data_IF_910130663960
#
_entry.id   IF_910130663960
#
_cell.length_a   1.000
_cell.length_b   1.000
_cell.length_c   1.000
_cell.angle_alpha   90.00
_cell.angle_beta   90.00
_cell.angle_gamma   90.00
#
_symmetry.space_group_name_H-M   'P 1'
#
loop_
_entity.id
_entity.type
_entity.pdbx_description
1 polymer ?
#
# COMPACT_ATOMS: atom_id res chain seq x y z
N UNK A 1 -11.13 2.43 22.53
CA UNK A 1 -9.82 2.18 23.17
C UNK A 1 -9.18 2.99 21.38
N UNK A 2 -9.09 4.70 22.16
CA UNK A 2 -8.71 5.23 20.77
C UNK A 2 -6.82 4.86 20.55
N UNK A 3 -6.31 4.49 19.48
CA UNK A 3 -5.13 4.05 19.55
C UNK A 3 -4.48 5.42 19.01
N UNK A 4 -3.57 5.78 18.84
CA UNK A 4 -2.89 7.15 18.61
C UNK A 4 -1.91 6.70 17.05
N UNK A 5 -1.78 6.95 15.94
CA UNK A 5 -1.18 6.91 15.08
C UNK A 5 0.04 7.00 15.00
N UNK A 6 0.51 5.53 15.59
CA UNK A 6 1.93 5.30 15.54
C UNK A 6 2.36 4.57 14.38
N UNK A 7 3.04 5.74 13.19
CA UNK A 7 4.05 4.84 12.63
C UNK A 7 5.34 3.83 12.82
N UNK A 8 4.91 2.49 14.16
CA UNK A 8 5.82 2.43 14.49
C UNK A 8 5.41 1.18 15.54
N UNK A 9 4.09 1.03 16.13
CA UNK A 9 3.85 -0.23 17.12
C UNK A 9 3.46 -1.01 16.16
N UNK A 10 4.29 -2.15 15.66
CA UNK A 10 4.45 -3.35 15.32
C UNK A 10 3.97 -3.56 16.37
N UNK A 11 2.98 -4.57 16.52
CA UNK A 11 1.98 -5.22 17.45
C UNK A 11 2.91 -6.39 17.92
N UNK A 12 3.02 -6.55 19.09
CA UNK A 12 4.22 -7.54 19.58
C UNK A 12 2.80 -8.83 20.28
N UNK A 13 3.01 -10.02 19.55
CA UNK A 13 2.53 -11.18 19.49
C UNK A 13 2.59 -11.70 21.74
N UNK A 14 1.28 -11.65 21.94
CA UNK A 14 1.09 -11.71 23.18
C UNK A 14 1.72 -12.78 23.86
N UNK A 15 2.00 -13.79 23.84
CA UNK A 15 2.86 -14.80 23.76
C UNK A 15 4.37 -14.82 23.66
N UNK A 16 4.77 -14.25 23.53
CA UNK A 16 6.05 -13.48 24.15
C UNK A 16 6.61 -12.09 24.93
N UNK A 17 5.57 -11.87 25.53
CA UNK A 17 5.30 -10.85 26.31
C UNK A 17 6.34 -11.26 27.50
N UNK A 18 6.87 -10.44 27.99
CA UNK A 18 7.72 -10.90 29.25
C UNK A 18 8.70 -12.09 29.24
N UNK A 19 9.05 -12.67 27.86
CA UNK A 19 10.04 -13.74 27.37
C UNK A 19 10.99 -13.17 26.56
N UNK A 20 12.16 -13.63 26.98
CA UNK A 20 13.23 -13.43 26.39
C UNK A 20 13.49 -14.08 24.88
N UNK A 21 12.93 -12.96 24.30
CA UNK A 21 12.54 -13.71 22.48
C UNK A 21 13.67 -13.20 21.96
N UNK A 22 14.59 -13.64 20.87
CA UNK A 22 15.17 -13.11 19.52
C UNK A 22 14.37 -12.72 18.96
N UNK A 23 14.41 -11.10 18.17
CA UNK A 23 13.81 -10.46 17.19
C UNK A 23 14.60 -9.66 16.55
N UNK A 24 14.55 -9.68 15.01
CA UNK A 24 15.31 -8.80 13.92
C UNK A 24 14.47 -8.15 13.73
N UNK A 25 15.25 -6.55 13.32
CA UNK A 25 13.81 -5.35 12.60
C UNK A 25 14.88 -5.08 11.73
N UNK A 26 13.59 -4.85 10.61
CA UNK A 26 13.92 -4.86 9.13
C UNK A 26 13.59 -3.15 9.12
N UNK A 27 14.64 -2.67 8.32
CA UNK A 27 13.82 -0.48 7.96
C UNK A 27 14.61 -1.05 6.18
N UNK A 28 13.00 -1.10 5.91
CA UNK A 28 13.17 -0.24 4.54
C UNK A 28 13.50 0.93 3.99
N UNK A 29 14.75 1.12 3.59
CA UNK A 29 15.88 2.35 3.19
C UNK A 29 15.09 3.02 2.08
N UNK A 30 14.44 4.43 2.40
CA UNK A 30 13.59 5.49 1.57
C UNK A 30 12.42 4.39 0.90
N UNK A 31 11.94 3.52 1.26
CA UNK A 31 10.84 3.23 0.42
C UNK A 31 9.69 3.26 -0.23
N UNK A 32 9.60 4.54 0.30
CA UNK A 32 8.49 5.71 -1.09
C UNK A 32 9.33 6.25 -1.71
N UNK A 33 10.31 6.68 -1.57
CA UNK A 33 11.24 7.01 -2.74
C UNK A 33 11.66 6.16 -3.59
N UNK A 34 11.59 5.04 -3.57
CA UNK A 34 12.28 3.38 -4.31
C UNK A 34 10.67 3.19 -4.75
N UNK A 35 9.78 3.18 -4.30
CA UNK A 35 8.00 2.53 -5.03
C UNK A 35 7.98 4.46 -5.94
N UNK A 36 8.43 5.37 -5.97
CA UNK A 36 7.93 5.91 -6.35
C UNK A 36 8.25 6.46 -7.37
N UNK A 37 9.96 6.39 -7.61
CA UNK A 37 10.87 7.05 -8.55
C UNK A 37 12.23 6.16 -9.48
N UNK A 38 11.76 4.78 -8.28
CA UNK A 38 13.10 3.39 -9.07
C UNK A 38 12.09 2.90 -10.24
N UNK A 39 13.53 2.51 -11.14
CA UNK A 39 13.14 2.38 -12.57
C UNK A 39 12.28 0.79 -12.18
N UNK A 40 13.29 0.04 -11.88
CA UNK A 40 12.49 -1.44 -11.32
C UNK A 40 11.21 -1.21 -10.27
N UNK A 41 10.52 -0.02 -10.13
CA UNK A 41 9.33 0.07 -9.57
C UNK A 41 7.63 -0.16 -10.40
N UNK A 42 7.19 -1.21 -9.95
CA UNK A 42 6.23 -1.07 -11.03
C UNK A 42 4.79 0.03 -10.74
N UNK A 43 4.92 0.96 -9.82
CA UNK A 43 3.93 1.58 -9.15
C UNK A 43 3.76 2.29 -10.58
N UNK A 44 2.10 2.46 -10.95
CA UNK A 44 1.49 2.77 -11.75
C UNK A 44 0.52 3.90 -11.36
N UNK A 45 0.47 4.56 -12.08
CA UNK A 45 -0.64 6.33 -11.61
C UNK A 45 -0.92 6.90 -12.54
N UNK A 46 -2.49 7.32 -12.41
CA UNK A 46 -3.23 8.17 -12.97
C UNK A 46 -2.63 9.23 -13.17
N UNK A 47 -3.03 9.78 -15.13
CA UNK A 47 -2.34 11.55 -15.35
C UNK A 47 -3.68 12.49 -15.29
N UNK A 48 -4.82 11.63 -15.68
CA UNK A 48 -5.93 12.21 -16.20
C UNK A 48 -7.10 11.88 -15.08
N UNK A 49 -8.34 12.32 -15.27
CA UNK A 49 -9.64 12.01 -14.00
C UNK A 49 -10.14 10.35 -14.70
N UNK A 50 -10.77 9.78 -13.85
CA UNK A 50 -11.51 8.69 -13.90
C UNK A 50 -12.78 8.84 -14.32
N UNK A 51 -13.56 7.78 -14.95
CA UNK A 51 -14.86 7.90 -15.49
C UNK A 51 -15.80 7.17 -14.27
N UNK A 52 -16.42 8.24 -14.28
CA UNK A 52 -17.50 7.18 -12.91
C UNK A 52 -18.76 6.50 -13.70
N UNK A 53 -18.21 4.93 -13.35
CA UNK A 53 -19.25 4.04 -13.71
C UNK A 53 -20.40 3.18 -12.53
N UNK A 54 -20.83 3.07 -12.93
CA UNK A 54 -22.19 1.63 -11.79
C UNK A 54 -22.15 0.41 -12.37
N UNK A 55 -21.20 -0.26 -12.13
CA UNK A 55 -20.93 -1.65 -12.07
C UNK A 55 -22.46 -2.05 -11.44
N UNK A 56 -22.62 -3.16 -12.37
CA UNK A 56 -23.52 -4.28 -11.64
C UNK A 56 -22.80 -5.54 -11.18
N UNK A 57 -21.76 -6.03 -11.30
CA UNK A 57 -20.79 -7.06 -11.04
C UNK A 57 -19.57 -6.51 -11.35
N UNK A 58 -18.39 -7.43 -10.85
CA UNK A 58 -17.16 -7.18 -10.82
C UNK A 58 -16.58 -8.30 -10.83
N UNK A 59 -15.38 -8.48 -11.75
CA UNK A 59 -14.30 -9.70 -11.73
C UNK A 59 -13.09 -9.16 -10.89
N UNK A 60 -13.03 -9.69 -9.52
CA UNK A 60 -11.85 -9.58 -9.17
C UNK A 60 -10.42 -10.11 -9.31
N UNK A 61 -10.42 -10.70 -9.84
CA UNK A 61 -9.14 -11.79 -10.73
C UNK A 61 -8.94 -10.88 -11.60
N UNK A 62 -9.60 -10.13 -12.55
CA UNK A 62 -9.19 -9.17 -13.68
C UNK A 62 -9.74 -7.72 -13.47
N UNK A 63 -9.13 -7.19 -12.33
CA UNK A 63 -9.92 -5.74 -12.35
C UNK A 63 -8.68 -4.83 -12.97
N UNK A 64 -9.76 -3.55 -13.29
CA UNK A 64 -9.41 -2.44 -14.21
C UNK A 64 -8.94 -1.92 -13.39
N UNK A 65 -7.77 -0.84 -13.69
CA UNK A 65 -7.21 -0.17 -13.46
C UNK A 65 -8.22 1.49 -12.66
N UNK A 66 -8.33 1.07 -11.64
CA UNK A 66 -9.61 2.23 -10.42
C UNK A 66 -9.69 2.21 -9.16
N UNK A 67 -10.35 2.86 -8.87
CA UNK A 67 -11.19 3.02 -7.59
C UNK A 67 -12.46 2.40 -7.49
N UNK A 68 -12.79 1.98 -6.37
CA UNK A 68 -13.83 1.05 -6.16
C UNK A 68 -14.59 1.23 -5.16
N UNK A 69 -15.89 1.47 -5.06
CA UNK A 69 -16.90 1.43 -3.37
C UNK A 69 -16.97 -0.30 -2.87
N UNK A 70 -16.32 -0.87 -2.57
CA UNK A 70 -16.13 -2.26 -2.28
C UNK A 70 -16.13 -2.70 -0.53
N UNK A 71 -16.86 -2.84 0.24
CA UNK A 71 -16.83 -3.41 1.46
C UNK A 71 -15.67 -4.41 1.53
N UNK A 72 -14.41 -4.37 2.19
CA UNK A 72 -13.41 -5.67 2.28
C UNK A 72 -13.77 -5.38 3.59
N UNK A 73 -14.23 -7.00 4.13
CA UNK A 73 -13.86 -7.58 5.81
C UNK A 73 -12.82 -8.61 5.65
N UNK A 74 -13.13 -8.81 7.01
CA UNK A 74 -12.27 -9.83 7.38
C UNK A 74 -12.75 -10.59 8.52
N UNK A 75 -12.72 -12.17 8.87
CA UNK A 75 -13.21 -13.12 9.37
C UNK A 75 -11.92 -13.75 10.57
N UNK A 76 -10.71 -13.24 9.86
CA UNK A 76 -9.80 -14.04 11.11
C UNK A 76 -9.84 -13.09 12.16
N UNK A 77 -9.79 -14.43 13.30
CA UNK A 77 -9.88 -13.82 14.75
C UNK A 77 -8.19 -14.20 15.52
N UNK A 78 -7.48 -14.96 14.34
CA UNK A 78 -6.42 -14.97 15.15
C UNK A 78 -5.36 -14.02 14.99
N UNK A 79 -4.70 -13.53 16.31
CA UNK A 79 -4.07 -12.42 16.87
C UNK A 79 -2.95 -12.66 16.02
N UNK A 80 -2.30 -13.75 15.26
CA UNK A 80 -1.22 -13.58 14.47
C UNK A 80 -1.23 -12.73 13.43
N UNK A 81 -2.52 -13.44 13.10
CA UNK A 81 -3.12 -13.05 11.32
C UNK A 81 -3.97 -11.88 10.83
N UNK A 82 -4.04 -10.81 12.13
CA UNK A 82 -5.01 -9.84 11.92
C UNK A 82 -4.52 -8.85 10.83
N UNK A 83 -5.62 -8.96 9.49
CA UNK A 83 -5.17 -8.58 8.39
C UNK A 83 -5.60 -6.77 8.74
N UNK A 84 -5.56 -6.30 9.63
CA UNK A 84 -5.88 -4.92 10.17
C UNK A 84 -4.05 -4.65 10.27
N UNK A 85 -3.54 -5.28 10.62
CA UNK A 85 -1.35 -5.08 10.16
C UNK A 85 -1.04 -4.63 8.86
N UNK A 86 -1.33 -5.46 8.01
CA UNK A 86 -1.24 -5.57 6.48
C UNK A 86 -2.57 -4.66 5.41
N UNK A 87 -3.71 -4.30 5.84
CA UNK A 87 -4.70 -3.81 5.24
C UNK A 87 -5.17 -2.67 5.96
N UNK A 88 -5.34 -1.37 5.11
CA UNK A 88 -5.78 -0.41 5.77
C UNK A 88 -7.57 -0.03 5.42
N UNK A 89 -8.18 -0.54 6.31
CA UNK A 89 -9.46 -0.43 6.11
C UNK A 89 -9.99 1.02 6.30
N UNK A 90 -10.87 1.32 4.81
CA UNK A 90 -11.22 2.60 4.75
C UNK A 90 -12.76 2.70 5.60
N UNK A 91 -13.02 3.38 6.05
CA UNK A 91 -14.71 3.55 6.51
C UNK A 91 -15.49 3.71 5.47
N UNK A 92 -15.01 4.44 4.37
CA UNK A 92 -15.65 4.83 3.45
C UNK A 92 -15.98 4.05 2.13
N UNK A 93 -15.32 2.96 2.40
CA UNK A 93 -15.18 1.80 1.69
C UNK A 93 -14.84 2.06 0.14
N UNK A 94 -13.78 3.08 -0.24
CA UNK A 94 -13.55 3.57 -1.49
C UNK A 94 -11.78 2.62 -1.57
N UNK A 95 -11.71 1.55 -2.65
CA UNK A 95 -10.51 1.26 -2.45
C UNK A 95 -9.68 1.39 -3.71
N UNK A 96 -8.25 1.65 -3.89
CA UNK A 96 -7.85 1.45 -5.57
C UNK A 96 -7.73 -0.25 -6.37
N UNK A 97 -7.33 0.04 -7.11
CA UNK A 97 -7.28 -1.65 -7.74
C UNK A 97 -6.27 -2.04 -6.81
N UNK A 98 -5.31 -1.43 -6.86
CA UNK A 98 -4.10 -2.39 -5.93
C UNK A 98 -4.43 -3.33 -4.31
N UNK A 99 -5.73 -2.20 -3.84
CA UNK A 99 -5.78 -2.48 -2.35
C UNK A 99 -7.15 -3.66 -2.44
N UNK A 100 -8.00 -3.76 -3.67
CA UNK A 100 -8.73 -4.40 -3.73
C UNK A 100 -8.11 -6.00 -4.44
N UNK A 101 -7.27 -6.24 -5.15
CA UNK A 101 -6.31 -7.19 -5.46
C UNK A 101 -5.77 -7.60 -4.60
N UNK A 102 -5.02 -6.56 -4.06
CA UNK A 102 -4.59 -7.66 -2.47
C UNK A 102 -5.39 -8.39 -1.49
N UNK A 103 -6.55 -7.90 -1.23
CA UNK A 103 -7.15 -8.39 -0.60
C UNK A 103 -7.91 -9.44 -1.05
N UNK A 104 -8.00 -9.67 -2.16
CA UNK A 104 -8.35 -10.84 -3.07
C UNK A 104 -7.42 -12.15 -3.33
N UNK A 105 -6.44 -11.71 -3.56
CA UNK A 105 -5.15 -12.57 -3.51
C UNK A 105 -4.96 -13.51 -2.28
N UNK A 106 -4.94 -12.54 -1.12
CA UNK A 106 -4.94 -13.05 0.10
C UNK A 106 -5.93 -13.37 0.80
N UNK A 107 -7.37 -13.70 0.09
CA UNK A 107 -8.35 -13.59 0.73
C UNK A 107 -8.37 -15.23 1.81
N UNK A 108 -8.45 -16.27 1.27
CA UNK A 108 -8.29 -17.22 1.77
C UNK A 108 -7.09 -17.43 3.28
N UNK A 109 -6.07 -16.81 2.94
CA UNK A 109 -4.94 -16.76 3.84
C UNK A 109 -5.43 -16.08 4.69
N UNK A 110 -6.38 -14.96 4.57
CA UNK A 110 -6.71 -13.40 5.66
C UNK A 110 -7.82 -13.45 6.26
N UNK A 111 -8.91 -14.19 5.44
CA UNK A 111 -10.20 -14.35 5.91
C UNK A 111 -10.64 -13.23 5.20
N UNK A 112 -10.38 -12.73 3.93
CA UNK A 112 -11.07 -11.17 3.09
C UNK A 112 -12.42 -11.61 2.68
N UNK A 113 -13.24 -10.78 3.02
CA UNK A 113 -14.09 -10.65 2.17
C UNK A 113 -14.83 -9.56 1.41
N UNK A 114 -15.02 -9.64 -0.07
CA UNK A 114 -15.00 -8.27 -0.63
C UNK A 114 -16.77 -8.48 -1.58
N UNK A 115 -17.23 -7.26 -1.21
CA UNK A 115 -18.48 -7.01 -1.66
C UNK A 115 -18.59 -5.64 -2.34
N UNK A 116 -19.09 -5.88 -3.32
CA UNK A 116 -19.19 -4.35 -4.61
C UNK A 116 -20.20 -3.75 -3.89
N UNK A 117 -20.70 -2.29 -3.40
CA UNK A 117 -21.70 -1.82 -2.74
C UNK A 117 -22.30 -0.52 -4.15
N UNK A 118 -23.30 -0.71 -3.59
CA UNK A 118 -24.86 -0.14 -4.70
C UNK A 118 -25.30 1.14 -4.23
N UNK A 119 -24.72 1.85 -3.31
CA UNK A 119 -25.28 2.88 -2.29
C UNK A 119 -25.18 3.99 -3.07
N UNK A 120 -24.40 4.31 -3.93
CA UNK A 120 -23.92 5.45 -4.87
C UNK A 120 -24.56 5.70 -6.43
N UNK A 121 -25.19 6.72 -7.04
CA UNK A 121 -25.02 6.93 -8.06
C UNK A 121 -23.59 6.05 -9.34
N UNK A 122 -22.68 5.71 -8.54
CA UNK A 122 -21.44 5.26 -9.32
C UNK A 122 -21.13 4.86 -8.10
N UNK A 123 -20.08 3.09 -8.79
CA UNK A 123 -19.82 2.65 -8.23
C UNK A 123 -18.24 2.30 -7.54
N UNK A 124 -17.67 3.07 -8.84
CA UNK A 124 -16.21 2.45 -9.46
C UNK A 124 -16.11 3.75 -10.19
N UNK A 125 -14.42 4.36 -10.24
CA UNK A 125 -14.00 5.23 -11.19
C UNK A 125 -12.73 4.18 -11.95
N UNK A 126 -12.95 4.57 -13.58
CA UNK A 126 -12.28 3.49 -14.27
C UNK A 126 -11.37 4.56 -14.92
N UNK A 127 -9.79 4.02 -15.14
CA UNK A 127 -9.10 5.00 -15.80
C UNK A 127 -8.76 3.89 -16.92
N UNK A 128 -8.30 4.89 -17.98
CA UNK A 128 -8.08 4.90 -19.78
C UNK A 128 -6.70 4.10 -19.58
N UNK A 129 -5.95 3.23 -20.23
CA UNK A 129 -5.22 2.60 -19.82
C UNK A 129 -3.95 3.46 -20.21
N UNK A 130 -4.72 4.46 -21.92
CA UNK A 130 -3.74 5.75 -22.15
C UNK A 130 -3.25 6.67 -21.18
N UNK A 131 -4.11 6.67 -20.15
CA UNK A 131 -4.34 8.07 -18.94
C UNK A 131 -3.27 7.24 -18.10
N UNK A 132 -2.57 6.48 -18.13
CA UNK A 132 -1.66 5.06 -16.93
C UNK A 132 -0.36 5.46 -17.14
N UNK A 133 0.56 6.29 -16.22
CA UNK A 133 1.81 5.96 -16.54
C UNK A 133 2.30 5.54 -15.37
N UNK A 134 3.98 4.67 -15.52
CA UNK A 134 4.75 4.15 -14.73
C UNK A 134 5.19 5.72 -13.69
N UNK A 135 4.77 5.52 -12.48
CA UNK A 135 5.35 6.59 -11.51
C UNK A 135 6.65 6.63 -11.67
N UNK A 136 8.17 6.35 -12.00
CA UNK A 136 8.92 6.68 -12.49
C UNK A 136 9.21 7.34 -13.33
N UNK A 137 8.17 7.08 -14.54
CA UNK A 137 8.00 8.44 -15.31
C UNK A 137 8.33 10.15 -15.57
N UNK A 138 7.39 10.19 -13.98
CA UNK A 138 7.53 11.26 -13.00
C UNK A 138 8.21 11.63 -12.15
N UNK A 139 8.18 11.16 -11.14
CA UNK A 139 9.42 10.78 -9.79
C UNK A 139 10.74 10.63 -10.49
N UNK A 140 11.48 9.44 -11.14
CA UNK A 140 12.57 9.00 -11.58
C UNK A 140 13.53 9.88 -11.65
N UNK A 141 13.98 11.37 -12.32
CA UNK A 141 14.44 12.16 -11.73
C UNK A 141 14.95 12.83 -10.75
N UNK A 142 13.70 13.18 -10.03
CA UNK A 142 14.10 13.39 -8.72
C UNK A 142 14.83 12.35 -7.86
N UNK A 143 14.22 11.15 -7.73
CA UNK A 143 14.92 10.23 -6.95
C UNK A 143 16.35 9.95 -7.58
N UNK A 144 16.86 10.12 -8.31
CA UNK A 144 18.06 10.03 -9.13
C UNK A 144 18.78 11.28 -8.24
N UNK A 145 18.38 12.59 -8.09
CA UNK A 145 19.02 13.33 -7.44
C UNK A 145 19.01 13.04 -6.04
N UNK A 146 17.54 12.97 -5.07
CA UNK A 146 18.10 12.70 -4.26
C UNK A 146 18.70 11.56 -3.68
N UNK A 147 18.99 10.58 -4.52
CA UNK A 147 20.30 9.27 -4.27
C UNK A 147 21.42 9.83 -4.25
N UNK A 148 21.63 10.83 -5.21
CA UNK A 148 23.19 11.30 -5.40
C UNK A 148 23.24 12.24 -4.08
N UNK A 149 22.16 13.21 -3.70
CA UNK A 149 22.82 13.77 -2.37
C UNK A 149 22.85 12.99 -1.38
N UNK A 150 22.36 11.48 -0.91
CA UNK A 150 22.18 10.84 -0.18
C UNK A 150 23.56 10.18 0.01
N UNK A 151 23.98 10.22 -1.07
CA UNK A 151 25.52 9.48 -1.37
C UNK A 151 26.40 10.34 -0.82
N UNK A 152 26.76 11.38 -1.19
CA UNK A 152 27.10 12.38 -1.29
C UNK A 152 27.84 12.90 0.39
N UNK A 153 26.41 13.46 1.18
CA UNK A 153 26.36 13.58 2.23
C UNK A 153 26.87 12.50 3.33
N UNK A 154 27.10 11.22 2.63
CA UNK A 154 27.18 9.98 3.72
C UNK A 154 28.89 9.94 3.75
N UNK A 155 29.29 10.25 2.67
CA UNK A 155 30.83 10.13 2.16
C UNK A 155 31.37 11.33 2.96
N UNK A 156 30.79 12.54 2.75
CA UNK A 156 31.26 13.79 3.78
C UNK A 156 31.41 13.70 4.88
N UNK A 157 30.34 13.19 5.52
CA UNK A 157 30.33 12.67 6.74
C UNK A 157 31.22 11.95 7.20
N UNK A 158 31.35 10.90 6.56
CA UNK A 158 32.47 9.49 6.82
C UNK A 158 34.02 10.59 6.99
N UNK A 159 33.82 11.46 5.93
CA UNK A 159 35.53 12.15 5.69
C UNK A 159 35.85 12.95 6.89
N UNK A 160 34.51 13.55 7.50
CA UNK A 160 35.00 14.31 8.41
C UNK A 160 34.88 13.99 9.70
N UNK A 161 34.31 12.37 10.19
CA UNK A 161 34.62 12.42 11.56
C UNK A 161 35.37 10.36 11.65
N UNK A 162 35.71 10.19 10.33
CA UNK A 162 36.89 8.87 10.60
C UNK A 162 38.37 9.82 10.57
N UNK A 163 38.82 10.70 10.71
CA UNK A 163 39.71 11.18 10.92
C UNK A 163 40.09 11.36 13.04
#
# INVERSE_FOLDING_TARGET
>A
MESTFNSGKQYINDNIIDKPTQCYGYDQSAFYGVLLGAMFSDLKIPTNEGKAVKLNNIDFANLEYGIYNIRITSDIKDVNKRCNKIFAFNPRHWYTHYCVQFAYEHREELGFKLELLHSHNHNAYIYDKMDITYSSNIFGDWFKHLTKFKHLSKESFNKAFNK
#
